data_IF_335738634124
#
_entry.id   IF_335738634124
#
_cell.length_a   1.000
_cell.length_b   1.000
_cell.length_c   1.000
_cell.angle_alpha   90.00
_cell.angle_beta   90.00
_cell.angle_gamma   90.00
#
_symmetry.space_group_name_H-M   'P 1'
#
loop_
_entity.id
_entity.type
_entity.pdbx_description
1 polymer ?
#
# COMPACT_ATOMS: atom_id res chain seq x y z
N UNK A 1 -39.74 -6.47 -3.36
CA UNK A 1 -39.55 -5.79 -2.17
C UNK A 1 -38.48 -7.05 -1.12
N UNK A 2 -37.60 -7.09 -1.53
CA UNK A 2 -36.21 -8.08 -1.12
C UNK A 2 -34.82 -7.46 -0.58
N UNK A 3 -34.82 -6.21 -0.42
CA UNK A 3 -33.50 -5.20 -0.23
C UNK A 3 -33.26 -5.02 1.08
N UNK A 4 -34.05 -5.83 2.43
CA UNK A 4 -33.56 -5.17 3.56
C UNK A 4 -32.80 -6.31 4.67
N UNK A 5 -32.60 -7.62 3.90
CA UNK A 5 -31.47 -8.32 4.84
C UNK A 5 -29.94 -8.59 4.86
N UNK A 6 -29.49 -8.68 3.72
CA UNK A 6 -28.16 -8.17 3.31
C UNK A 6 -27.70 -6.50 4.08
N UNK A 7 -28.65 -6.01 4.14
CA UNK A 7 -27.61 -4.55 4.58
C UNK A 7 -27.68 -5.11 6.17
N UNK A 8 -28.66 -5.65 6.55
CA UNK A 8 -28.72 -5.80 8.10
C UNK A 8 -27.39 -6.80 8.82
N UNK A 9 -27.02 -7.79 7.57
CA UNK A 9 -26.18 -8.60 8.06
C UNK A 9 -24.66 -7.68 8.28
N UNK A 10 -24.41 -6.75 6.90
CA UNK A 10 -23.52 -6.09 7.23
C UNK A 10 -23.24 -5.06 8.11
N UNK A 11 -24.49 -4.36 8.72
CA UNK A 11 -24.51 -3.48 9.62
C UNK A 11 -24.12 -4.66 11.07
N UNK A 12 -24.16 -5.62 11.36
CA UNK A 12 -24.49 -6.45 12.75
C UNK A 12 -23.32 -7.07 12.47
N UNK A 13 -22.26 -6.82 11.79
CA UNK A 13 -21.00 -7.41 12.06
C UNK A 13 -19.76 -5.87 12.36
N UNK A 14 -20.42 -5.01 11.91
CA UNK A 14 -20.03 -3.86 12.29
C UNK A 14 -19.87 -3.42 14.07
N UNK A 15 -20.84 -4.13 14.67
CA UNK A 15 -20.93 -3.31 16.46
C UNK A 15 -20.22 -4.71 17.50
N UNK A 16 -19.51 -5.53 17.00
CA UNK A 16 -19.13 -6.51 17.67
C UNK A 16 -17.54 -6.25 18.23
N UNK A 17 -16.83 -5.67 17.37
CA UNK A 17 -15.23 -5.91 17.75
C UNK A 17 -14.71 -4.20 17.68
N UNK A 18 -15.05 -2.96 18.34
CA UNK A 18 -14.28 -1.79 18.57
C UNK A 18 -14.24 -2.14 19.88
N UNK A 19 -14.37 -2.86 20.44
CA UNK A 19 -13.60 -2.61 22.43
C UNK A 19 -12.85 -3.14 22.22
N UNK A 20 -12.62 -4.22 21.96
CA UNK A 20 -11.24 -5.08 22.07
C UNK A 20 -9.44 -4.34 21.62
N UNK A 21 -10.15 -3.47 20.15
CA UNK A 21 -9.08 -3.14 19.76
C UNK A 21 -8.95 -1.58 19.85
N UNK A 22 -9.62 -0.83 20.80
CA UNK A 22 -9.41 0.38 21.46
C UNK A 22 -9.39 0.27 22.82
N UNK A 23 -9.02 -0.61 23.25
CA UNK A 23 -8.84 -1.03 24.31
C UNK A 23 -7.31 -1.88 24.85
N UNK A 24 -6.75 -2.01 23.88
CA UNK A 24 -5.36 -2.81 23.60
C UNK A 24 -4.18 -1.97 24.60
N UNK A 25 -3.79 -2.62 25.51
CA UNK A 25 -2.92 -1.81 26.43
C UNK A 25 -1.71 -2.45 25.83
N UNK A 26 -0.71 -1.15 25.79
CA UNK A 26 0.34 -0.80 25.52
C UNK A 26 1.65 -2.52 25.69
N UNK A 27 1.95 -3.40 24.19
CA UNK A 27 2.29 -4.33 24.64
C UNK A 27 3.75 -3.92 24.68
N UNK A 28 4.31 -2.51 24.92
CA UNK A 28 5.90 -2.51 25.46
C UNK A 28 7.14 -2.78 24.33
N UNK A 29 6.61 -2.45 23.22
CA UNK A 29 7.22 -2.78 22.19
C UNK A 29 8.63 -1.69 21.85
N UNK A 30 9.06 -0.99 22.70
CA UNK A 30 10.31 0.07 22.59
C UNK A 30 10.93 -1.00 23.34
N UNK A 31 10.42 -1.94 24.48
CA UNK A 31 11.15 -2.85 25.60
C UNK A 31 11.65 -4.10 24.43
N UNK A 32 11.33 -4.02 23.15
CA UNK A 32 11.73 -5.09 22.70
C UNK A 32 13.07 -5.25 21.69
N UNK A 33 13.80 -6.31 22.28
CA UNK A 33 15.17 -6.28 21.87
C UNK A 33 15.07 -6.68 20.49
N UNK A 34 15.94 -6.68 19.31
CA UNK A 34 15.92 -6.86 17.86
C UNK A 34 15.39 -7.97 17.01
N UNK A 35 15.70 -9.19 18.11
CA UNK A 35 15.96 -10.55 18.03
C UNK A 35 13.98 -10.20 17.46
N UNK A 36 12.96 -9.70 17.68
CA UNK A 36 11.30 -9.63 17.64
C UNK A 36 11.65 -9.69 15.52
N UNK A 37 12.22 -8.41 15.42
CA UNK A 37 12.43 -8.09 13.90
C UNK A 37 12.62 -9.77 13.02
N UNK A 38 13.12 -10.84 13.80
CA UNK A 38 13.66 -11.68 12.96
C UNK A 38 12.30 -12.28 12.10
N UNK A 39 11.02 -12.52 12.76
CA UNK A 39 9.99 -13.34 11.76
C UNK A 39 9.95 -12.13 10.87
N UNK A 40 9.79 -10.83 10.78
CA UNK A 40 9.50 -9.88 9.52
C UNK A 40 10.78 -9.97 8.81
N UNK A 41 11.94 -10.28 8.85
CA UNK A 41 13.03 -10.42 7.88
C UNK A 41 13.11 -11.41 7.19
N UNK A 42 12.90 -12.67 8.04
CA UNK A 42 12.75 -13.67 7.24
C UNK A 42 11.34 -14.31 6.18
N UNK A 43 10.33 -13.39 6.70
CA UNK A 43 9.14 -12.94 6.12
C UNK A 43 9.68 -12.28 4.58
N UNK A 44 10.15 -11.19 4.35
CA UNK A 44 10.97 -10.86 3.51
C UNK A 44 12.09 -11.14 2.48
N UNK A 45 12.68 -12.21 3.28
CA UNK A 45 13.40 -12.98 2.40
C UNK A 45 12.96 -13.98 1.78
N UNK A 46 11.90 -14.73 2.58
CA UNK A 46 10.85 -16.04 1.75
C UNK A 46 10.47 -15.44 0.64
N UNK A 47 9.63 -14.02 0.70
CA UNK A 47 9.45 -13.24 -0.64
C UNK A 47 10.49 -13.03 -1.63
N UNK A 48 11.17 -12.73 -1.19
CA UNK A 48 12.70 -12.19 -1.95
C UNK A 48 13.02 -13.42 -2.69
N UNK A 49 13.38 -14.52 -1.92
CA UNK A 49 14.26 -15.73 -2.06
C UNK A 49 13.32 -16.93 -3.05
N UNK A 50 12.14 -17.17 -2.34
CA UNK A 50 10.72 -18.27 -2.42
C UNK A 50 10.66 -18.16 -3.92
N UNK A 51 9.94 -16.90 -4.75
CA UNK A 51 9.91 -17.18 -6.15
C UNK A 51 10.94 -17.44 -7.27
N UNK A 52 12.15 -17.29 -6.55
CA UNK A 52 13.38 -17.61 -7.86
C UNK A 52 14.04 -18.98 -7.19
N UNK A 53 14.29 -19.36 -6.16
CA UNK A 53 14.99 -20.94 -5.88
C UNK A 53 13.60 -22.05 -6.02
N UNK A 54 12.75 -22.06 -5.44
CA UNK A 54 11.47 -22.96 -5.50
C UNK A 54 10.23 -22.84 -5.85
N UNK A 55 10.29 -21.91 -7.71
CA UNK A 55 8.92 -21.08 -7.81
C UNK A 55 7.50 -21.82 -8.17
N UNK A 56 7.69 -23.38 -8.42
CA UNK A 56 6.59 -23.76 -8.51
C UNK A 56 5.95 -24.17 -6.73
N UNK A 57 6.44 -24.47 -5.86
CA UNK A 57 6.89 -25.23 -4.35
C UNK A 57 6.09 -23.78 -3.63
N UNK A 58 6.85 -22.54 -4.19
CA UNK A 58 6.17 -20.95 -3.29
C UNK A 58 5.11 -20.93 -3.66
N UNK A 59 4.64 -21.01 -5.22
CA UNK A 59 3.26 -20.63 -5.55
C UNK A 59 1.67 -21.52 -4.87
N UNK A 60 2.11 -22.39 -4.54
CA UNK A 60 1.30 -23.34 -4.11
C UNK A 60 1.25 -23.46 -2.52
N UNK A 61 2.74 -22.50 -1.90
CA UNK A 61 2.73 -22.79 -0.54
C UNK A 61 2.69 -21.31 0.38
N UNK A 62 2.94 -20.60 -0.35
CA UNK A 62 2.89 -19.12 0.10
C UNK A 62 2.35 -18.78 0.97
N UNK A 63 0.71 -19.24 1.58
CA UNK A 63 0.14 -19.41 2.80
C UNK A 63 0.55 -20.03 3.61
N UNK A 64 1.43 -21.01 3.77
CA UNK A 64 2.06 -21.94 4.82
C UNK A 64 3.33 -21.16 5.44
N UNK A 65 4.23 -20.44 4.54
CA UNK A 65 5.16 -19.75 4.45
C UNK A 65 5.05 -18.59 5.76
N UNK A 66 3.87 -17.98 4.98
CA UNK A 66 3.52 -16.74 5.28
C UNK A 66 2.86 -16.80 7.39
N UNK A 67 2.22 -18.14 7.50
CA UNK A 67 1.62 -18.38 8.79
C UNK A 67 3.21 -18.87 9.36
N UNK A 68 3.87 -19.68 8.55
CA UNK A 68 5.15 -20.01 9.29
C UNK A 68 5.95 -19.05 10.15
N UNK A 69 6.11 -18.10 9.61
CA UNK A 69 6.35 -16.50 10.22
C UNK A 69 5.88 -15.81 11.36
N UNK A 70 4.24 -15.70 10.95
CA UNK A 70 3.49 -15.51 11.50
C UNK A 70 2.97 -15.86 13.21
N UNK A 71 3.03 -17.24 12.72
CA UNK A 71 3.24 -17.80 13.99
C UNK A 71 4.65 -17.99 15.11
N UNK A 72 5.58 -17.78 14.41
CA UNK A 72 7.13 -17.51 14.81
C UNK A 72 7.11 -16.39 15.80
N UNK A 73 6.32 -15.22 15.21
CA UNK A 73 6.19 -13.97 16.08
C UNK A 73 4.91 -14.35 17.35
N UNK A 74 3.46 -14.72 16.88
CA UNK A 74 2.78 -14.34 17.73
C UNK A 74 2.91 -15.61 18.97
N UNK A 75 2.98 -16.87 18.59
CA UNK A 75 3.61 -18.06 20.08
C UNK A 75 4.47 -17.49 21.17
N UNK A 76 5.47 -16.65 20.51
CA UNK A 76 6.29 -15.70 21.45
C UNK A 76 5.97 -14.38 22.39
N UNK A 77 4.67 -14.05 21.71
CA UNK A 77 4.00 -12.67 21.80
C UNK A 77 3.04 -13.18 23.26
N UNK A 78 2.18 -14.06 22.92
CA UNK A 78 1.21 -14.61 23.67
C UNK A 78 1.81 -15.49 24.86
N UNK A 79 3.30 -16.24 25.01
CA UNK A 79 3.55 -16.51 26.20
C UNK A 79 4.50 -15.20 26.62
N UNK A 80 4.80 -14.42 26.49
CA UNK A 80 5.80 -13.44 27.20
C UNK A 80 4.62 -12.33 27.47
N UNK A 81 3.74 -11.71 26.57
CA UNK A 81 3.23 -10.81 27.14
C UNK A 81 1.82 -11.26 27.40
N UNK A 82 0.98 -12.20 27.08
CA UNK A 82 -0.34 -13.09 28.13
C UNK A 82 -1.34 -12.85 26.30
N UNK A 83 -2.53 -13.27 26.53
CA UNK A 83 -3.50 -13.46 25.50
C UNK A 83 -3.67 -12.15 25.23
N UNK A 84 -4.42 -11.69 26.15
CA UNK A 84 -5.41 -10.46 25.76
C UNK A 84 -4.52 -9.42 25.01
N UNK A 85 -3.19 -9.14 25.85
CA UNK A 85 -2.27 -8.22 25.34
C UNK A 85 -2.16 -8.16 24.10
N UNK A 86 -1.72 -9.23 23.38
CA UNK A 86 -1.58 -10.03 22.32
C UNK A 86 -2.33 -9.88 21.26
N UNK A 87 -4.11 -10.35 21.36
CA UNK A 87 -4.83 -10.52 20.55
C UNK A 87 -5.09 -8.86 20.71
N UNK A 88 -5.18 -7.96 21.55
CA UNK A 88 -5.42 -6.76 21.51
C UNK A 88 -4.33 -6.07 20.47
N UNK A 89 -3.67 -6.14 20.46
CA UNK A 89 -2.30 -5.77 19.66
C UNK A 89 -2.92 -5.94 18.11
N UNK A 90 -3.02 -6.97 17.76
CA UNK A 90 -3.04 -8.08 16.36
C UNK A 90 -4.19 -7.71 15.84
N UNK A 91 -5.77 -7.77 16.81
CA UNK A 91 -7.10 -6.56 16.58
C UNK A 91 -6.62 -4.92 16.05
N UNK A 92 -6.09 -4.48 16.60
CA UNK A 92 -5.69 -3.18 16.86
C UNK A 92 -5.06 -2.95 15.09
N UNK A 93 -3.77 -3.85 14.90
CA UNK A 93 -3.53 -3.43 13.63
C UNK A 93 -3.92 -4.03 12.53
N UNK A 94 -4.90 -5.07 12.76
CA UNK A 94 -5.62 -5.74 11.73
C UNK A 94 -6.68 -4.67 11.15
N UNK A 95 -7.63 -4.20 12.18
CA UNK A 95 -8.51 -2.92 12.27
C UNK A 95 -8.93 -1.88 12.05
N UNK A 96 -7.59 -1.57 12.61
CA UNK A 96 -7.41 -0.28 12.68
C UNK A 96 -6.04 0.58 11.65
N UNK A 97 -5.76 -0.06 11.38
CA UNK A 97 -4.26 -0.39 10.35
C UNK A 97 -4.15 -0.81 9.31
N UNK A 98 -4.31 -2.01 8.92
CA UNK A 98 -4.64 -2.73 7.99
C UNK A 98 -6.16 -2.98 6.96
N UNK A 99 -6.86 -3.06 7.73
CA UNK A 99 -8.59 -2.64 7.11
C UNK A 99 -8.62 -1.72 6.89
N UNK A 100 -8.17 -0.43 7.40
CA UNK A 100 -8.32 0.69 6.38
C UNK A 100 -7.30 0.71 5.21
N UNK A 101 -6.43 0.58 5.50
CA UNK A 101 -5.38 0.46 4.13
C UNK A 101 -5.82 -0.38 2.83
N UNK A 102 -6.67 -1.22 3.21
CA UNK A 102 -7.21 -2.27 2.15
C UNK A 102 -8.63 -1.56 1.55
N UNK A 103 -9.06 -1.17 2.32
CA UNK A 103 -10.41 -0.05 1.78
C UNK A 103 -9.33 1.06 0.87
N UNK A 104 -8.56 1.67 1.14
CA UNK A 104 -8.32 2.59 0.36
C UNK A 104 -7.59 2.35 -0.61
N UNK A 105 -6.44 1.71 -0.89
CA UNK A 105 -6.00 0.66 -2.16
C UNK A 105 -7.27 0.49 -2.99
N UNK A 106 -8.34 -0.17 -2.23
CA UNK A 106 -9.32 -1.05 -3.13
C UNK A 106 -10.22 0.37 -3.70
N UNK A 107 -10.62 1.38 -3.20
CA UNK A 107 -11.32 2.95 -3.42
C UNK A 107 -10.27 3.22 -4.74
N UNK A 108 -8.71 3.64 -4.24
CA UNK A 108 -7.91 4.13 -5.27
C UNK A 108 -8.04 2.89 -6.61
N UNK A 109 -8.07 1.80 -6.49
CA UNK A 109 -7.67 0.79 -7.80
C UNK A 109 -9.31 1.41 -8.71
N UNK A 110 -10.33 0.96 -7.88
CA UNK A 110 -11.50 1.59 -8.20
C UNK A 110 -11.77 2.24 -9.00
N UNK A 111 -11.51 3.58 -7.96
CA UNK A 111 -11.85 4.63 -9.14
C UNK A 111 -10.68 4.98 -10.25
N UNK A 112 -9.27 4.94 -10.00
CA UNK A 112 -8.58 5.31 -11.09
C UNK A 112 -8.40 4.51 -12.16
N UNK A 113 -8.91 2.84 -11.81
CA UNK A 113 -8.96 2.08 -12.87
C UNK A 113 -9.93 1.86 -14.08
N UNK A 114 -11.26 2.72 -12.99
CA UNK A 114 -12.38 3.16 -13.59
C UNK A 114 -12.20 4.11 -14.70
N UNK A 115 -11.45 5.47 -14.59
CA UNK A 115 -10.81 6.44 -15.82
C UNK A 115 -10.42 6.01 -16.79
N UNK A 116 -10.87 6.03 -17.91
CA UNK A 116 -10.27 5.82 -19.15
C UNK A 116 -10.50 7.25 -19.57
N UNK A 117 -8.99 7.66 -19.89
CA UNK A 117 -8.96 8.52 -20.84
C UNK A 117 -8.64 8.34 -22.46
N UNK A 118 -9.67 8.35 -23.18
CA UNK A 118 -9.72 8.16 -24.71
C UNK A 118 -9.46 9.77 -25.70
N UNK A 119 -8.51 9.55 -26.35
CA UNK A 119 -8.20 10.61 -27.56
C UNK A 119 -7.13 10.20 -28.22
N UNK A 120 -6.90 10.95 -29.47
CA UNK A 120 -5.92 10.53 -30.65
C UNK A 120 -4.89 11.47 -30.55
N UNK A 121 -3.98 10.99 -29.53
CA UNK A 121 -2.82 11.54 -28.96
C UNK A 121 -1.54 11.12 -29.70
N UNK A 122 -0.90 12.23 -30.63
CA UNK A 122 -0.22 12.28 -31.28
C UNK A 122 1.10 11.58 -29.85
N UNK A 123 2.24 10.61 -30.24
CA UNK A 123 3.36 10.67 -29.99
C UNK A 123 4.27 12.17 -29.80
N UNK A 124 4.40 12.75 -30.07
CA UNK A 124 5.59 13.42 -30.39
C UNK A 124 6.78 13.93 -28.74
N UNK A 125 7.07 14.30 -29.06
CA UNK A 125 8.20 14.54 -27.35
C UNK A 125 7.78 15.62 -26.05
N UNK A 126 7.21 16.44 -27.27
CA UNK A 126 6.04 18.12 -26.39
C UNK A 126 5.02 17.18 -25.99
N UNK A 127 4.20 16.06 -26.23
CA UNK A 127 3.34 15.43 -26.00
C UNK A 127 3.25 14.66 -24.83
N UNK A 128 4.75 13.75 -25.09
CA UNK A 128 4.93 12.88 -23.59
C UNK A 128 5.63 13.68 -22.71
N UNK A 129 6.28 15.15 -22.67
CA UNK A 129 6.85 15.68 -21.57
C UNK A 129 5.33 16.37 -20.89
N UNK A 130 4.58 16.65 -21.67
CA UNK A 130 3.27 17.38 -20.77
C UNK A 130 2.30 16.35 -19.96
N UNK A 131 2.14 14.80 -20.90
CA UNK A 131 1.65 13.57 -19.97
C UNK A 131 2.49 13.43 -19.12
N UNK A 132 3.74 13.08 -18.86
CA UNK A 132 5.00 13.31 -17.68
C UNK A 132 4.50 14.10 -17.01
N UNK A 133 4.47 15.46 -17.19
CA UNK A 133 4.33 16.64 -16.48
C UNK A 133 3.17 16.55 -15.48
N UNK A 134 2.76 16.75 -16.64
CA UNK A 134 0.67 16.22 -15.47
C UNK A 134 0.73 15.12 -14.45
N UNK A 135 1.17 13.89 -15.02
CA UNK A 135 1.34 12.72 -14.03
C UNK A 135 2.40 12.87 -13.07
N UNK A 136 3.05 13.58 -13.01
CA UNK A 136 3.83 14.09 -11.83
C UNK A 136 3.42 14.85 -10.99
N UNK A 137 2.51 15.80 -11.33
CA UNK A 137 1.83 17.32 -10.35
C UNK A 137 0.50 16.01 -9.91
N UNK A 138 -0.05 15.17 -10.69
CA UNK A 138 -1.13 14.21 -10.20
C UNK A 138 -1.07 13.74 -9.15
N UNK A 139 0.19 12.72 -9.26
CA UNK A 139 1.19 11.94 -8.75
C UNK A 139 0.96 12.10 -7.38
N UNK A 140 1.15 13.74 -7.28
CA UNK A 140 1.03 14.40 -5.66
C UNK A 140 0.16 14.61 -4.97
N UNK A 141 -1.36 14.66 -5.68
CA UNK A 141 -2.32 14.92 -5.44
C UNK A 141 -3.08 12.94 -4.79
N UNK A 142 -3.32 12.60 -6.02
CA UNK A 142 -3.70 10.89 -5.99
C UNK A 142 -2.63 9.85 -5.65
N UNK A 143 -1.29 10.31 -5.47
CA UNK A 143 -0.80 9.32 -5.02
C UNK A 143 -0.16 8.58 -6.67
N UNK A 144 1.04 8.17 -6.25
CA UNK A 144 1.62 7.75 -7.56
C UNK A 144 1.22 6.41 -8.17
N UNK A 145 0.12 5.57 -7.22
CA UNK A 145 -0.07 4.34 -7.60
C UNK A 145 -1.32 4.84 -8.76
N UNK A 146 -2.28 6.07 -8.00
CA UNK A 146 -3.14 6.10 -8.86
C UNK A 146 -3.24 6.44 -10.43
N UNK A 147 -2.26 7.81 -9.97
CA UNK A 147 -1.83 8.66 -11.48
C UNK A 147 -1.28 7.32 -12.24
N UNK A 148 -0.59 6.46 -11.94
CA UNK A 148 -0.16 5.50 -13.13
C UNK A 148 -0.58 4.57 -13.76
N UNK A 149 -2.53 4.82 -12.29
CA UNK A 149 -3.22 3.79 -13.30
C UNK A 149 -4.22 4.43 -14.09
N UNK A 150 -4.21 5.39 -14.03
CA UNK A 150 -4.97 6.23 -14.96
C UNK A 150 -4.04 6.65 -16.44
N UNK A 151 -2.80 7.15 -16.13
CA UNK A 151 -2.21 7.54 -17.12
C UNK A 151 -1.01 6.40 -18.31
N UNK A 152 -1.08 5.33 -17.54
CA UNK A 152 -0.11 4.35 -18.81
C UNK A 152 -0.64 3.80 -19.40
N UNK A 153 -1.64 3.71 -19.45
CA UNK A 153 -2.62 3.43 -20.68
C UNK A 153 -2.80 4.60 -21.85
N UNK A 154 -2.64 5.43 -21.69
CA UNK A 154 -2.65 7.17 -22.39
C UNK A 154 -1.25 6.94 -23.15
N UNK A 155 -0.50 7.41 -21.86
CA UNK A 155 1.13 7.40 -22.25
C UNK A 155 1.30 6.09 -23.60
N UNK A 156 1.42 4.83 -23.27
CA UNK A 156 1.50 3.68 -24.30
C UNK A 156 0.64 3.73 -25.16
N UNK A 157 -0.46 4.35 -25.63
CA UNK A 157 -1.56 4.20 -26.58
C UNK A 157 -0.81 5.23 -27.70
N UNK A 158 -0.51 6.58 -27.18
CA UNK A 158 -0.20 7.80 -27.32
C UNK A 158 1.23 7.51 -28.44
N UNK A 159 2.15 6.61 -27.92
CA UNK A 159 3.10 6.14 -28.58
C UNK A 159 3.71 4.66 -29.16
N UNK A 160 2.11 4.16 -29.52
CA UNK A 160 2.31 2.57 -29.83
C UNK A 160 2.42 2.37 -31.27
N UNK A 161 2.49 3.54 -31.95
CA UNK A 161 3.21 3.94 -33.38
C UNK A 161 4.33 4.38 -33.57
N UNK A 162 5.34 3.95 -32.36
CA UNK A 162 6.78 4.63 -32.49
C UNK A 162 7.33 3.17 -32.35
N UNK A 163 8.35 2.81 -33.08
CA UNK A 163 9.66 1.76 -32.87
C UNK A 163 10.17 1.84 -32.05
N UNK A 164 10.48 2.94 -31.18
CA UNK A 164 11.27 2.99 -30.03
C UNK A 164 10.96 4.29 -28.64
N UNK A 165 10.40 3.40 -28.26
CA UNK A 165 8.83 4.07 -26.99
C UNK A 165 9.20 3.87 -25.66
N UNK A 166 10.04 2.74 -25.75
CA UNK A 166 10.74 2.44 -23.68
C UNK A 166 11.09 3.61 -22.79
N UNK A 167 12.18 4.40 -23.48
CA UNK A 167 12.51 5.65 -22.87
C UNK A 167 11.11 6.38 -22.13
N UNK A 168 10.01 6.45 -22.66
CA UNK A 168 9.14 7.11 -22.26
C UNK A 168 8.08 6.68 -20.96
N UNK A 169 8.17 5.36 -21.15
CA UNK A 169 7.78 4.41 -20.45
C UNK A 169 8.66 4.31 -18.85
N UNK A 170 10.31 4.58 -18.84
CA UNK A 170 11.06 4.60 -17.89
C UNK A 170 11.00 5.78 -17.42
N UNK A 171 10.70 6.88 -17.83
CA UNK A 171 10.92 8.41 -17.34
C UNK A 171 9.64 8.23 -17.06
N UNK A 172 8.24 8.28 -17.33
CA UNK A 172 7.29 7.32 -16.59
C UNK A 172 7.27 6.76 -15.43
N UNK A 173 8.09 5.82 -15.27
CA UNK A 173 8.18 5.21 -14.04
C UNK A 173 8.78 6.10 -12.75
N UNK A 174 10.40 6.76 -13.55
CA UNK A 174 10.77 7.29 -12.91
C UNK A 174 10.22 8.58 -12.11
N UNK A 175 9.51 9.45 -13.00
CA UNK A 175 8.76 10.96 -12.76
C UNK A 175 7.38 10.43 -12.32
N UNK A 176 6.91 9.70 -12.25
CA UNK A 176 5.48 9.91 -11.82
C UNK A 176 4.88 8.83 -10.81
N UNK A 177 5.68 7.77 -10.90
CA UNK A 177 5.77 6.05 -10.17
C UNK A 177 6.49 6.41 -8.87
N UNK A 178 7.76 7.08 -8.79
CA UNK A 178 8.77 6.97 -8.28
C UNK A 178 8.81 8.43 -7.30
N UNK A 179 9.07 9.00 -8.13
CA UNK A 179 9.17 10.55 -7.91
C UNK A 179 7.81 11.56 -7.21
N UNK A 180 7.29 11.30 -7.76
CA UNK A 180 5.98 12.25 -7.79
C UNK A 180 5.23 12.24 -6.99
N UNK A 181 4.94 11.19 -5.97
CA UNK A 181 4.27 11.21 -4.94
C UNK A 181 5.24 11.74 -4.10
N UNK A 182 6.24 12.24 -3.54
CA UNK A 182 7.45 12.64 -2.11
C UNK A 182 6.57 13.35 -1.42
N UNK A 183 5.49 14.18 -2.12
CA UNK A 183 4.56 14.87 -1.64
C UNK A 183 3.70 14.86 -0.53
N UNK A 184 2.83 13.50 -0.81
CA UNK A 184 1.92 12.94 -0.02
C UNK A 184 2.15 11.61 0.72
N UNK A 185 1.51 11.20 1.56
CA UNK A 185 1.38 9.97 2.08
C UNK A 185 0.72 8.73 1.52
N UNK A 186 0.11 9.27 0.36
CA UNK A 186 -1.01 8.10 0.22
C UNK A 186 -0.43 7.79 -1.29
N UNK A 187 0.69 8.05 -1.95
CA UNK A 187 1.30 7.24 -2.94
C UNK A 187 2.06 5.95 -2.25
N UNK A 188 2.66 5.90 -0.95
CA UNK A 188 3.50 4.89 -1.05
C UNK A 188 2.97 4.10 0.11
N UNK A 189 2.74 2.36 0.21
CA UNK A 189 2.35 1.82 1.46
C UNK A 189 3.14 2.14 3.18
N UNK A 190 4.20 2.40 3.10
CA UNK A 190 4.95 2.74 4.62
C UNK A 190 4.24 4.30 4.87
N UNK A 191 4.31 5.36 4.20
CA UNK A 191 3.94 6.75 4.74
C UNK A 191 2.24 6.91 5.02
N UNK A 192 1.75 5.63 4.34
CA UNK A 192 0.31 5.78 4.91
C UNK A 192 0.39 5.40 6.09
N UNK A 193 1.06 4.26 6.32
CA UNK A 193 0.81 3.44 7.64
C UNK A 193 1.25 4.56 8.62
N UNK A 194 2.20 5.14 8.26
CA UNK A 194 2.46 6.31 9.32
C UNK A 194 1.72 7.53 9.46
N UNK A 195 0.96 7.93 8.62
CA UNK A 195 -0.34 8.52 9.24
C UNK A 195 -1.38 8.04 9.43
N UNK A 196 -1.86 6.32 9.25
CA UNK A 196 -2.80 6.18 10.22
C UNK A 196 -2.15 5.67 12.13
N UNK A 197 -0.92 5.87 12.05
CA UNK A 197 0.03 6.02 13.20
C UNK A 197 -0.39 7.22 13.95
N UNK A 198 -0.83 8.27 13.17
CA UNK A 198 -0.95 9.45 13.84
C UNK A 198 0.26 10.99 13.50
N UNK A 199 1.08 10.07 12.30
CA UNK A 199 2.39 11.19 11.76
C UNK A 199 1.18 11.95 10.43
N UNK A 200 1.22 13.63 10.91
CA UNK A 200 0.17 14.48 9.60
C UNK A 200 0.40 14.23 8.35
N UNK A 201 -0.09 14.64 7.59
CA UNK A 201 -1.03 14.25 5.99
C UNK A 201 0.41 15.19 5.68
N UNK A 202 1.13 16.18 6.24
CA UNK A 202 1.66 17.04 5.32
C UNK A 202 3.40 16.55 6.14
N UNK A 203 3.45 16.45 6.88
CA UNK A 203 4.72 15.54 7.63
C UNK A 203 5.83 15.50 6.58
N UNK A 204 6.04 15.08 5.17
CA UNK A 204 6.95 14.46 4.17
C UNK A 204 6.95 15.82 3.25
N UNK A 205 5.90 16.88 3.62
CA UNK A 205 5.67 18.31 2.99
C UNK A 205 6.95 19.04 3.96
N UNK A 206 6.71 19.08 4.94
CA UNK A 206 6.95 19.84 5.47
C UNK A 206 8.62 19.27 6.26
N UNK A 207 9.39 18.31 6.55
CA UNK A 207 10.86 17.83 6.44
C UNK A 207 11.50 17.93 5.48
N UNK A 208 11.12 17.60 3.91
CA UNK A 208 11.65 17.17 2.88
C UNK A 208 11.85 18.77 2.39
N UNK A 209 10.78 19.93 1.99
CA UNK A 209 10.91 21.10 2.01
C UNK A 209 12.12 21.98 2.01
N UNK A 210 12.18 21.67 3.37
CA UNK A 210 13.57 22.74 4.31
C UNK A 210 15.08 22.33 3.50
N UNK A 211 15.14 21.15 3.33
CA UNK A 211 16.20 20.48 2.67
C UNK A 211 16.81 20.89 1.39
N UNK A 212 15.80 21.35 0.43
CA UNK A 212 15.91 21.70 -0.85
C UNK A 212 16.01 23.48 -1.43
N UNK A 213 16.16 23.78 -0.05
CA UNK A 213 16.54 25.80 -0.30
C UNK A 213 18.22 25.76 -0.04
#
# INVERSE_FOLDING_TARGET
MAIGWKALAGAGLASLVPGAALAAGDIGGATMGPLWALPFAGMLLSIALGPILFHHLWELHYGKFAAFWALLLLVPLVALRGFEASLGAVLHTALLEYLPFIILLFSLFTIAGGILITGNLHGSPATNTVILAIGTVMASIVGTTGASMILIRPLLRANDNRRHNVHVVVFFIFLVSNIGGSRTPLGDPPLFLGFLRGVDFFWTTEHLLPETG
#
